data_IF_134322802635
#
_entry.id   IF_134322802635
#
_cell.length_a   1.000
_cell.length_b   1.000
_cell.length_c   1.000
_cell.angle_alpha   90.00
_cell.angle_beta   90.00
_cell.angle_gamma   90.00
#
_symmetry.space_group_name_H-M   'P 1'
#
loop_
_entity.id
_entity.type
_entity.pdbx_description
1 polymer ?
#
# COMPACT_ATOMS: atom_id res chain seq x y z
N UNK A 1 28.26 -9.62 -2.39
CA UNK A 1 27.27 -8.09 -2.25
C UNK A 1 27.31 -7.43 -3.46
N UNK A 2 26.41 -7.57 -4.21
CA UNK A 2 25.91 -6.71 -5.38
C UNK A 2 25.73 -5.45 -5.04
N UNK A 3 26.05 -4.36 -5.39
CA UNK A 3 25.73 -2.71 -5.23
C UNK A 3 24.43 -2.73 -5.63
N UNK A 4 23.51 -2.40 -5.41
CA UNK A 4 22.17 -1.83 -5.97
C UNK A 4 22.75 -0.27 -7.36
N UNK A 5 22.40 -0.56 -8.75
CA UNK A 5 22.54 0.52 -9.14
C UNK A 5 22.19 1.82 -8.34
N UNK A 6 23.05 3.05 -8.47
CA UNK A 6 22.53 4.40 -8.25
C UNK A 6 21.62 4.44 -8.79
N UNK A 7 20.21 4.86 -7.94
CA UNK A 7 18.71 5.90 -8.79
C UNK A 7 19.16 6.85 -9.36
N UNK A 8 18.75 7.26 -10.69
CA UNK A 8 19.10 8.61 -11.16
C UNK A 8 18.41 9.60 -10.48
N UNK A 9 19.24 10.77 -10.38
CA UNK A 9 18.38 12.10 -9.60
C UNK A 9 17.08 12.00 -10.05
N UNK A 10 15.71 12.10 -9.21
CA UNK A 10 14.64 12.81 -9.44
C UNK A 10 14.51 13.77 -10.34
N UNK A 11 15.54 14.90 -11.03
CA UNK A 11 15.08 15.94 -11.81
C UNK A 11 14.56 15.71 -13.23
N UNK A 12 14.64 14.39 -13.57
CA UNK A 12 14.29 14.30 -15.60
C UNK A 12 12.61 13.29 -15.44
N UNK A 13 12.31 13.63 -14.40
CA UNK A 13 10.60 12.95 -14.90
C UNK A 13 9.35 13.90 -14.91
N UNK A 14 9.45 14.02 -16.24
CA UNK A 14 8.29 14.74 -16.99
C UNK A 14 7.23 14.65 -17.06
N UNK A 15 6.23 15.57 -16.82
CA UNK A 15 4.72 15.06 -16.88
C UNK A 15 4.30 14.31 -18.19
N UNK A 16 5.16 14.17 -18.90
CA UNK A 16 4.94 12.92 -20.46
C UNK A 16 4.82 11.74 -20.00
N UNK A 17 4.73 11.20 -18.65
CA UNK A 17 3.86 9.62 -18.58
C UNK A 17 3.63 9.46 -17.12
N UNK A 18 2.04 9.55 -17.09
CA UNK A 18 1.31 9.61 -15.74
C UNK A 18 1.60 8.24 -15.58
N UNK A 19 1.05 8.21 -14.40
CA UNK A 19 0.83 7.04 -13.56
C UNK A 19 -0.05 6.75 -12.93
N UNK A 20 -1.06 6.19 -13.78
CA UNK A 20 -2.76 6.28 -13.17
C UNK A 20 -3.05 5.42 -11.79
N UNK A 21 -3.97 4.87 -11.19
CA UNK A 21 -4.26 4.26 -10.34
C UNK A 21 -5.59 3.85 -10.41
N UNK A 22 -6.06 2.61 -10.71
CA UNK A 22 -7.12 1.75 -10.71
C UNK A 22 -7.38 1.21 -9.61
N UNK A 23 -8.33 0.87 -9.19
CA UNK A 23 -8.39 0.55 -7.67
C UNK A 23 -9.56 -0.88 -8.19
N UNK A 24 -9.54 -1.45 -7.53
CA UNK A 24 -11.06 -3.02 -7.55
C UNK A 24 -11.02 -3.18 -6.08
N UNK A 25 -12.04 -2.86 -5.13
CA UNK A 25 -12.46 -3.72 -3.88
C UNK A 25 -12.87 -5.18 -4.28
N UNK A 26 -11.96 -6.12 -3.56
CA UNK A 26 -11.66 -7.29 -4.00
C UNK A 26 -11.63 -8.03 -2.65
N UNK A 27 -12.16 -9.50 -2.89
CA UNK A 27 -11.94 -10.56 -1.60
C UNK A 27 -13.00 -10.18 -0.47
N UNK A 28 -13.21 -10.97 0.68
CA UNK A 28 -13.90 -11.08 1.91
C UNK A 28 -14.07 -9.61 2.61
N UNK A 29 -13.59 -8.75 2.53
CA UNK A 29 -12.96 -7.69 3.09
C UNK A 29 -13.38 -6.30 2.31
N UNK A 30 -13.88 -6.79 1.22
CA UNK A 30 -13.80 -5.41 -0.19
C UNK A 30 -12.43 -4.40 0.26
N UNK A 31 -11.09 -5.40 0.41
CA UNK A 31 -10.00 -4.65 0.14
C UNK A 31 -9.85 -3.81 -1.27
N UNK A 32 -9.33 -2.61 -1.36
CA UNK A 32 -9.22 -2.16 -2.27
C UNK A 32 -7.31 -2.51 -2.92
N UNK A 33 -7.47 -3.72 -3.77
CA UNK A 33 -6.46 -3.15 -4.73
C UNK A 33 -6.06 -2.39 -5.77
N UNK A 34 -5.18 -1.99 -5.71
CA UNK A 34 -4.79 -0.82 -6.38
C UNK A 34 -3.61 -1.42 -7.42
N UNK A 35 -3.74 -1.42 -9.15
CA UNK A 35 -2.76 -1.04 -9.72
C UNK A 35 -2.65 0.08 -10.30
N UNK A 36 -1.28 0.59 -10.13
CA UNK A 36 -0.50 1.42 -10.21
C UNK A 36 -0.04 1.47 -11.86
N UNK A 37 -0.28 1.99 -12.90
CA UNK A 37 0.43 1.66 -13.98
C UNK A 37 1.08 2.77 -14.95
N UNK A 38 1.45 2.52 -15.72
CA UNK A 38 2.33 3.00 -16.98
C UNK A 38 1.35 2.82 -18.68
N UNK A 39 1.76 3.22 -19.59
CA UNK A 39 1.57 2.28 -21.11
C UNK A 39 2.47 1.12 -20.69
N UNK A 40 3.29 0.40 -20.36
CA UNK A 40 3.69 -0.25 -20.43
C UNK A 40 3.56 -1.46 -18.75
N UNK A 41 3.90 -0.67 -17.77
CA UNK A 41 4.10 -1.33 -16.41
C UNK A 41 3.21 -1.43 -15.34
N UNK A 42 3.03 -2.44 -14.55
CA UNK A 42 2.05 -2.25 -13.44
C UNK A 42 2.51 -2.59 -12.43
N UNK A 43 2.48 -1.88 -10.99
CA UNK A 43 2.64 -2.28 -9.92
C UNK A 43 1.16 -2.55 -9.13
N UNK A 44 1.37 -3.87 -8.90
CA UNK A 44 -0.45 -4.11 -8.14
C UNK A 44 0.54 -4.28 -6.79
N UNK A 45 -0.82 -3.25 -6.02
CA UNK A 45 -0.56 -3.53 -4.03
C UNK A 45 -1.56 -4.23 -3.97
N UNK A 46 -1.50 -4.57 -2.87
CA UNK A 46 -2.62 -5.54 -2.17
C UNK A 46 -3.79 -6.05 -2.27
N UNK A 47 -3.19 -7.48 -3.49
CA UNK A 47 -4.53 -7.80 -4.03
C UNK A 47 -5.02 -8.69 -3.05
N UNK A 48 -5.94 -8.86 -2.17
CA UNK A 48 -6.89 -8.67 -1.16
C UNK A 48 -7.86 -10.49 -1.53
N UNK A 49 -7.86 -10.69 -3.07
CA UNK A 49 -9.34 -11.41 -3.56
C UNK A 49 -8.10 -12.70 -3.92
N UNK A 50 -8.81 -13.53 -4.31
CA UNK A 50 -8.29 -14.64 -4.92
C UNK A 50 -9.35 -14.60 -6.02
N UNK A 51 -8.75 -15.41 -7.32
CA UNK A 51 -9.45 -15.61 -8.31
C UNK A 51 -11.31 -15.41 -8.15
N UNK A 52 -11.65 -15.97 -7.66
CA UNK A 52 -13.40 -16.35 -7.27
C UNK A 52 -13.97 -14.75 -6.51
N UNK A 53 -13.10 -14.06 -5.60
CA UNK A 53 -13.26 -13.06 -5.17
C UNK A 53 -12.96 -11.98 -5.78
N UNK A 54 -12.40 -11.62 -6.86
CA UNK A 54 -12.49 -10.59 -7.46
C UNK A 54 -10.59 -10.05 -8.37
N UNK A 55 -9.73 -11.02 -7.91
CA UNK A 55 -8.61 -10.58 -8.81
C UNK A 55 -8.38 -11.31 -9.85
N UNK A 56 -9.57 -12.13 -10.31
CA UNK A 56 -9.73 -11.74 -11.51
C UNK A 56 -9.97 -10.93 -12.42
N UNK A 57 -10.58 -9.74 -12.06
CA UNK A 57 -11.21 -8.24 -12.68
C UNK A 57 -9.90 -7.57 -12.56
N UNK A 58 -8.47 -7.69 -12.02
CA UNK A 58 -7.57 -7.38 -11.77
C UNK A 58 -6.69 -7.53 -13.02
N UNK A 59 -6.74 -9.25 -12.86
CA UNK A 59 -5.95 -9.66 -14.20
C UNK A 59 -6.73 -9.59 -15.36
N UNK A 60 -7.87 -9.26 -15.38
CA UNK A 60 -8.95 -9.02 -17.05
C UNK A 60 -8.11 -7.84 -17.36
N UNK A 61 -8.01 -7.13 -16.25
CA UNK A 61 -7.20 -5.20 -17.13
C UNK A 61 -6.25 -5.29 -17.10
N UNK A 62 -5.04 -5.86 -16.36
CA UNK A 62 -3.54 -5.76 -16.66
C UNK A 62 -3.43 -6.46 -18.27
N UNK A 63 -4.42 -7.64 -18.70
CA UNK A 63 -4.76 -7.79 -20.22
C UNK A 63 -4.70 -7.40 -20.84
N UNK A 64 -6.02 -6.43 -20.56
CA UNK A 64 -6.75 -5.46 -21.67
C UNK A 64 -5.64 -4.22 -21.83
N UNK A 65 -5.06 -4.14 -21.13
CA UNK A 65 -4.17 -2.82 -21.61
C UNK A 65 -2.80 -3.32 -21.62
N UNK A 66 -2.76 -4.90 -21.86
CA UNK A 66 -1.44 -4.90 -22.14
C UNK A 66 -0.47 -5.09 -21.17
N UNK A 67 -0.11 -4.99 -20.05
CA UNK A 67 0.63 -4.42 -19.14
C UNK A 67 1.56 -5.52 -18.41
N UNK A 68 2.63 -5.47 -18.27
CA UNK A 68 3.94 -6.14 -17.61
C UNK A 68 3.94 -5.87 -16.19
N UNK A 69 3.75 -6.52 -15.33
CA UNK A 69 3.90 -7.15 -13.73
C UNK A 69 4.91 -6.53 -13.36
N UNK A 70 5.36 -5.41 -12.73
CA UNK A 70 6.96 -5.40 -12.40
C UNK A 70 7.05 -6.07 -11.11
N UNK A 71 6.09 -5.62 -10.33
CA UNK A 71 6.12 -5.96 -8.62
C UNK A 71 4.91 -6.13 -8.25
N UNK A 72 4.57 -6.97 -7.24
CA UNK A 72 3.06 -6.77 -6.37
C UNK A 72 4.15 -6.23 -4.92
N UNK A 73 3.22 -5.05 -4.37
CA UNK A 73 3.80 -4.58 -2.72
C UNK A 73 2.74 -4.68 -1.92
N UNK A 74 3.00 -4.92 -0.84
CA UNK A 74 2.02 -5.29 -0.01
C UNK A 74 2.49 -4.36 1.25
N UNK A 75 1.29 -3.33 1.64
CA UNK A 75 1.55 -2.38 2.53
C UNK A 75 1.56 -2.86 3.89
N UNK A 76 0.53 -4.09 3.99
CA UNK A 76 1.25 -4.70 5.37
C UNK A 76 0.94 -6.43 4.86
N UNK A 77 0.72 -6.82 6.04
CA UNK A 77 0.66 -8.38 6.03
C UNK A 77 -0.77 -8.96 7.22
N UNK A 78 -1.96 -8.27 7.01
CA UNK A 78 -3.12 -8.63 6.93
C UNK A 78 -4.00 -9.86 5.83
N UNK A 79 -4.37 -11.03 6.21
CA UNK A 79 -4.65 -11.86 5.55
C UNK A 79 -5.05 -10.98 4.14
N UNK A 80 -6.11 -10.22 4.17
CA UNK A 80 -7.24 -9.40 3.54
C UNK A 80 -6.42 -8.73 2.60
N UNK A 81 -5.25 -8.49 2.63
CA UNK A 81 -4.27 -7.75 1.13
C UNK A 81 -3.46 -8.53 0.70
N UNK A 82 -3.27 -10.04 1.02
CA UNK A 82 -2.49 -10.85 0.66
C UNK A 82 -2.74 -11.87 0.07
N UNK A 83 -4.57 -12.58 0.25
CA UNK A 83 -5.01 -13.43 -0.24
C UNK A 83 -4.80 -13.53 -1.72
N UNK A 84 -4.74 -12.74 -2.84
CA UNK A 84 -4.50 -13.00 -3.98
C UNK A 84 -2.88 -13.02 -4.17
N UNK A 85 -1.81 -13.06 -3.59
CA UNK A 85 -0.55 -12.87 -3.88
C UNK A 85 -0.22 -14.42 -4.67
N UNK A 86 -0.52 -15.59 -4.02
CA UNK A 86 -0.44 -16.89 -4.44
C UNK A 86 -1.12 -17.33 -5.97
N UNK A 87 -2.19 -16.61 -5.99
CA UNK A 87 -2.65 -16.75 -7.75
C UNK A 87 -1.57 -15.97 -8.77
N UNK A 88 -1.63 -14.67 -7.87
CA UNK A 88 -1.15 -13.56 -8.77
C UNK A 88 0.70 -14.56 -9.12
N UNK A 89 1.17 -15.07 -8.53
CA UNK A 89 2.08 -15.54 -8.52
C UNK A 89 2.28 -17.03 -9.46
N UNK A 90 0.90 -17.29 -9.51
CA UNK A 90 0.89 -18.30 -10.58
C UNK A 90 0.97 -17.86 -12.03
N UNK A 91 0.13 -16.66 -12.40
CA UNK A 91 -0.12 -16.00 -13.33
C UNK A 91 1.06 -15.18 -14.04
N UNK A 92 1.98 -14.40 -12.91
CA UNK A 92 3.37 -14.38 -12.90
C UNK A 92 4.57 -14.68 -11.97
N UNK A 93 5.16 -15.91 -12.25
CA UNK A 93 5.91 -16.74 -11.60
C UNK A 93 7.28 -15.66 -11.40
N UNK A 94 7.57 -14.90 -11.99
CA UNK A 94 8.88 -14.60 -11.93
C UNK A 94 8.62 -12.76 -10.86
N UNK A 95 7.14 -12.48 -11.01
CA UNK A 95 7.37 -10.95 -10.29
C UNK A 95 7.68 -11.10 -8.74
N UNK A 96 8.78 -10.17 -8.42
CA UNK A 96 8.76 -10.14 -7.52
C UNK A 96 7.49 -9.70 -6.24
N UNK A 97 7.46 -10.02 -4.74
CA UNK A 97 6.42 -9.49 -3.76
C UNK A 97 7.61 -9.01 -2.77
N UNK A 98 6.85 -7.60 -2.39
CA UNK A 98 7.49 -6.43 -1.41
C UNK A 98 6.75 -6.35 -0.76
N UNK A 99 7.43 -6.67 0.94
CA UNK A 99 7.10 -6.34 2.12
C UNK A 99 8.01 -5.61 3.03
N UNK A 100 7.51 -5.25 4.31
CA UNK A 100 7.96 -4.49 5.10
C UNK A 100 8.66 -5.56 6.17
N UNK A 101 9.92 -5.33 6.77
CA UNK A 101 10.84 -6.75 7.32
C UNK A 101 10.27 -6.04 8.41
N UNK A 102 9.35 -5.49 8.73
CA UNK A 102 8.59 -5.15 10.34
C UNK A 102 7.05 -6.01 10.48
N UNK A 103 6.76 -6.65 9.51
CA UNK A 103 5.54 -7.31 9.09
C UNK A 103 5.86 -8.88 8.91
N UNK A 104 7.53 -9.14 8.73
CA UNK A 104 7.56 -10.54 8.31
C UNK A 104 7.35 -11.65 9.87
N UNK A 105 7.24 -11.10 11.18
CA UNK A 105 6.61 -12.05 12.19
C UNK A 105 5.19 -12.31 12.37
N UNK A 106 4.47 -11.47 11.55
CA UNK A 106 2.80 -11.64 11.35
C UNK A 106 2.88 -12.68 10.10
N UNK A 107 3.71 -12.66 9.37
CA UNK A 107 3.01 -13.82 7.96
C UNK A 107 2.72 -14.95 8.08
N UNK A 108 3.35 -15.85 9.63
CA UNK A 108 2.33 -17.38 10.01
C UNK A 108 1.20 -17.11 10.50
N UNK A 109 1.14 -15.96 10.97
CA UNK A 109 -0.13 -15.77 11.87
C UNK A 109 -1.21 -15.56 10.39
N UNK A 110 -1.09 -14.53 10.28
CA UNK A 110 -1.95 -14.27 8.89
C UNK A 110 -2.03 -15.00 8.02
N UNK A 111 -1.47 -15.93 7.39
CA UNK A 111 -1.94 -16.92 6.67
C UNK A 111 -3.13 -18.29 7.03
N UNK A 112 -3.49 -18.38 8.17
CA UNK A 112 -3.99 -18.75 9.02
C UNK A 112 -5.23 -17.92 9.32
N UNK A 113 -5.54 -16.35 9.41
CA UNK A 113 -6.51 -15.69 9.82
C UNK A 113 -7.74 -15.78 9.40
N UNK A 114 -7.91 -16.07 8.31
CA UNK A 114 -9.25 -16.18 7.16
C UNK A 114 -9.84 -17.49 7.97
N UNK A 115 -9.56 -18.46 8.30
CA UNK A 115 -10.41 -19.43 9.19
C UNK A 115 -11.44 -18.91 9.57
N UNK A 116 -11.31 -18.28 10.54
CA UNK A 116 -12.02 -17.13 11.65
C UNK A 116 -13.35 -16.25 10.90
N UNK A 117 -13.20 -16.83 9.70
CA UNK A 117 -14.03 -15.86 8.51
C UNK A 117 -14.91 -17.38 7.87
N UNK A 118 -14.36 -18.48 8.01
CA UNK A 118 -15.02 -19.15 7.32
C UNK A 118 -14.04 -19.34 6.15
N UNK A 119 -12.89 -18.74 5.85
CA UNK A 119 -12.29 -19.08 4.26
C UNK A 119 -11.05 -19.89 4.39
N UNK A 120 -10.77 -20.38 3.41
CA UNK A 120 -9.49 -21.45 3.52
C UNK A 120 -8.12 -20.34 3.84
N UNK A 121 -7.32 -21.09 4.53
CA UNK A 121 -6.35 -20.68 4.97
C UNK A 121 -5.14 -20.14 3.53
N UNK A 122 -4.48 -18.81 3.37
CA UNK A 122 -3.92 -18.19 2.75
C UNK A 122 -2.95 -18.82 2.41
N UNK A 123 -2.51 -18.70 0.89
CA UNK A 123 -1.51 -20.11 -0.08
C UNK A 123 0.23 -19.25 0.53
N UNK A 124 0.91 -20.24 0.84
CA UNK A 124 1.85 -19.64 1.34
C UNK A 124 2.75 -18.95 0.26
N UNK A 125 3.69 -17.94 0.70
CA UNK A 125 4.42 -17.10 -0.03
C UNK A 125 5.51 -16.27 0.49
N UNK A 126 6.73 -16.21 -0.23
CA UNK A 126 8.04 -15.32 0.35
C UNK A 126 8.03 -14.21 -0.05
N UNK A 127 7.63 -13.02 0.50
CA UNK A 127 8.30 -11.65 0.11
C UNK A 127 9.20 -11.15 0.22
N UNK A 128 10.47 -10.46 -0.56
CA UNK A 128 11.51 -9.49 -0.35
C UNK A 128 10.77 -8.48 0.73
N UNK A 129 11.95 -8.47 1.34
CA UNK A 129 12.11 -6.91 2.00
C UNK A 129 12.32 -5.82 1.25
N UNK A 130 11.31 -4.62 1.45
CA UNK A 130 11.56 -3.38 1.25
C UNK A 130 12.09 -2.20 1.79
N UNK A 131 13.26 -1.49 1.93
CA UNK A 131 13.17 -0.12 2.67
C UNK A 131 12.33 0.84 2.40
N UNK A 132 12.72 1.81 3.54
CA UNK A 132 11.94 2.90 3.38
C UNK A 132 12.71 4.14 2.23
N UNK A 133 12.09 5.02 1.47
CA UNK A 133 12.92 5.81 0.59
C UNK A 133 11.92 5.49 -0.44
N UNK A 134 13.17 6.30 -1.62
CA UNK A 134 12.58 5.77 -3.36
C UNK A 134 13.02 4.60 -3.53
N UNK A 135 12.33 4.52 -4.44
CA UNK A 135 12.07 3.14 -5.31
C UNK A 135 11.36 3.20 -6.28
N UNK A 136 11.91 1.68 -7.39
CA UNK A 136 11.20 2.13 -8.74
C UNK A 136 10.85 0.37 -9.20
N UNK A 137 9.77 0.36 -9.67
CA UNK A 137 9.27 -0.89 -10.42
C UNK A 137 8.68 -0.97 -12.01
N UNK A 138 9.82 -1.05 -12.63
CA UNK A 138 10.02 -0.93 -14.05
C UNK A 138 10.20 0.70 -14.06
N UNK A 139 9.11 1.20 -14.96
CA UNK A 139 9.11 2.31 -14.79
C UNK A 139 8.23 3.53 -13.70
N UNK A 140 7.72 2.28 -13.03
CA UNK A 140 6.75 3.43 -11.62
C UNK A 140 7.75 3.37 -10.72
N UNK A 141 7.63 5.01 -10.13
CA UNK A 141 8.64 5.35 -9.33
C UNK A 141 7.92 5.87 -8.16
N UNK A 142 8.28 5.91 -7.30
CA UNK A 142 7.65 6.58 -6.19
C UNK A 142 8.90 6.72 -4.53
N UNK A 143 7.91 6.53 -3.19
CA UNK A 143 8.29 6.31 -2.25
C UNK A 143 7.66 5.43 -0.99
N UNK A 144 8.63 4.62 -0.51
CA UNK A 144 7.88 3.97 0.58
C UNK A 144 8.01 4.69 1.59
N UNK A 145 6.90 5.46 2.74
CA UNK A 145 6.98 5.34 3.38
C UNK A 145 6.40 4.52 4.68
N UNK A 146 7.47 4.02 5.84
CA UNK A 146 7.00 3.63 7.13
C UNK A 146 6.08 4.34 7.75
N UNK A 147 4.46 3.25 7.85
CA UNK A 147 3.54 4.46 8.70
C UNK A 147 3.08 2.73 9.40
N UNK A 148 4.00 2.83 10.44
CA UNK A 148 3.89 1.54 11.74
C UNK A 148 2.28 1.59 12.17
N UNK A 149 1.66 1.08 13.16
CA UNK A 149 0.86 1.10 14.33
C UNK A 149 -0.25 0.51 14.11
N UNK A 150 -1.10 0.33 12.70
CA UNK A 150 -1.77 -0.66 12.56
C UNK A 150 -1.51 -2.29 12.24
N UNK A 151 0.00 -2.43 11.82
CA UNK A 151 0.69 -3.47 11.89
C UNK A 151 2.84 -2.36 12.25
N UNK A 152 3.11 -3.60 12.76
CA UNK A 152 4.42 -3.20 12.83
C UNK A 152 5.37 -2.53 11.69
N UNK A 153 5.22 -3.30 11.00
CA UNK A 153 5.59 -2.96 9.14
C UNK A 153 4.68 -2.25 8.08
N UNK A 154 3.72 -1.53 8.90
CA UNK A 154 2.66 -0.91 7.89
C UNK A 154 3.59 0.22 6.80
N UNK A 155 2.94 0.14 6.05
CA UNK A 155 3.97 1.12 4.48
C UNK A 155 2.63 1.86 4.01
N UNK A 156 3.44 3.19 2.89
CA UNK A 156 2.66 4.00 1.98
C UNK A 156 3.47 4.17 1.04
N UNK A 157 3.09 3.95 0.01
CA UNK A 157 3.83 4.24 -1.38
C UNK A 157 3.33 5.56 -1.76
N UNK A 158 4.01 6.09 -1.81
CA UNK A 158 3.70 7.95 -2.30
C UNK A 158 4.51 8.24 -3.75
N UNK A 159 3.59 8.63 -4.43
CA UNK A 159 4.08 9.17 -5.85
C UNK A 159 3.73 10.60 -6.22
N UNK A 160 5.23 11.34 -5.76
CA UNK A 160 4.95 12.68 -5.36
C UNK A 160 3.91 12.96 -7.22
N UNK A 161 4.94 12.96 -8.02
CA UNK A 161 4.26 13.39 -9.71
C UNK A 161 2.88 13.49 -9.48
N UNK A 162 2.38 12.22 -9.25
CA UNK A 162 1.24 12.16 -9.64
C UNK A 162 0.16 12.77 -8.08
N UNK A 163 0.94 13.16 -7.52
CA UNK A 163 0.18 13.86 -6.17
C UNK A 163 -0.35 12.70 -5.23
N UNK A 164 -0.28 11.63 -4.80
CA UNK A 164 -1.10 10.32 -4.94
C UNK A 164 -0.05 9.15 -3.90
N UNK A 165 -1.37 9.21 -2.61
CA UNK A 165 -0.34 8.36 -1.82
C UNK A 165 -1.29 6.52 -1.60
N UNK A 166 -0.95 5.43 -1.66
CA UNK A 166 -1.39 4.49 -1.33
C UNK A 166 -0.86 4.48 0.16
N UNK A 167 -1.90 4.19 1.05
CA UNK A 167 -1.63 3.91 2.80
C UNK A 167 -2.35 2.89 3.30
N UNK A 168 -2.25 2.12 2.49
CA UNK A 168 -3.16 0.62 3.19
C UNK A 168 -3.80 1.05 4.17
N UNK A 169 -4.12 0.64 4.96
CA UNK A 169 -4.68 0.67 6.50
C UNK A 169 -3.99 1.48 7.61
N UNK A 170 -3.22 2.35 7.06
CA UNK A 170 -3.02 3.79 7.68
C UNK A 170 -3.60 4.59 8.34
N UNK A 171 -4.10 5.25 7.06
CA UNK A 171 -5.34 6.40 6.87
C UNK A 171 -6.18 6.32 6.08
N UNK A 172 -7.69 6.48 6.40
CA UNK A 172 -8.81 6.07 5.84
C UNK A 172 -9.42 7.33 5.41
N UNK A 173 -10.61 7.59 4.90
CA UNK A 173 -11.46 8.75 4.75
C UNK A 173 -12.25 8.79 5.99
N UNK A 174 -11.95 9.57 6.88
CA UNK A 174 -12.40 10.11 8.59
C UNK A 174 -12.24 8.83 9.20
N UNK A 175 -11.50 8.47 8.83
CA UNK A 175 -10.85 7.03 10.33
C UNK A 175 -9.31 7.00 10.04
N UNK A 176 -9.04 5.87 10.90
CA UNK A 176 -7.26 5.54 10.64
C UNK A 176 -7.74 3.54 10.77
N UNK A 177 -7.06 3.01 10.70
CA UNK A 177 -6.27 1.39 10.85
C UNK A 177 -6.48 1.04 12.35
N UNK A 178 -7.55 -0.10 12.53
CA UNK A 178 -7.53 0.08 13.97
C UNK A 178 -5.91 -0.84 14.49
N UNK A 179 -5.71 -0.41 15.55
CA UNK A 179 -4.44 -0.87 16.36
C UNK A 179 -5.21 -1.74 17.75
N UNK A 180 -5.68 -2.80 17.91
CA UNK A 180 -6.13 -3.85 18.69
C UNK A 180 -6.05 -4.74 18.48
N UNK A 181 -5.71 -5.41 16.87
CA UNK A 181 -5.19 -6.94 16.37
C UNK A 181 -3.31 -6.89 17.44
N UNK A 182 -2.92 -7.93 17.07
CA UNK A 182 -1.84 -8.39 17.38
C UNK A 182 -0.60 -7.05 16.45
N UNK A 183 -0.23 -6.81 17.86
CA UNK A 183 1.39 -5.51 16.92
C UNK A 183 0.66 -4.55 16.59
N UNK A 184 -0.97 -3.89 16.68
CA UNK A 184 -1.14 -2.75 16.80
C UNK A 184 -0.67 -2.04 18.03
N UNK A 185 -0.45 -0.60 17.33
CA UNK A 185 -0.03 0.32 18.74
C UNK A 185 -0.42 1.81 18.39
N UNK A 186 -1.64 2.11 19.03
CA UNK A 186 -2.60 3.68 18.35
C UNK A 186 -1.20 4.81 18.52
N UNK A 187 -0.84 5.06 19.41
CA UNK A 187 0.24 5.86 19.36
C UNK A 187 1.44 6.04 17.91
N UNK A 188 1.73 4.87 17.55
CA UNK A 188 2.92 4.75 16.94
C UNK A 188 2.31 5.15 15.19
N UNK A 189 0.62 4.51 15.14
CA UNK A 189 -0.06 4.93 13.85
C UNK A 189 -0.51 5.99 13.69
N UNK A 190 -1.08 6.77 15.06
CA UNK A 190 -1.13 8.42 15.33
C UNK A 190 0.32 9.40 14.77
N UNK A 191 1.22 9.11 15.15
CA UNK A 191 2.80 9.82 15.05
C UNK A 191 3.36 9.62 13.55
N UNK A 192 3.23 8.17 13.03
CA UNK A 192 3.48 7.37 11.43
C UNK A 192 2.42 8.85 10.38
N UNK A 193 0.95 8.76 10.97
CA UNK A 193 0.45 9.70 10.10
C UNK A 193 0.39 11.02 9.82
N UNK A 194 0.35 11.62 11.47
CA UNK A 194 1.71 13.14 11.44
C UNK A 194 2.54 13.42 10.70
N UNK A 195 3.46 12.56 11.15
CA UNK A 195 4.84 12.57 10.44
C UNK A 195 5.76 12.13 9.33
N UNK A 196 4.48 11.61 8.46
CA UNK A 196 4.61 10.87 7.72
C UNK A 196 3.88 11.19 6.19
N UNK A 197 2.82 11.19 6.61
CA UNK A 197 1.53 11.59 5.63
C UNK A 197 1.23 13.29 5.89
N UNK A 198 0.70 13.66 6.94
CA UNK A 198 0.29 15.27 6.57
C UNK A 198 1.64 15.67 6.12
N UNK A 199 2.85 15.29 6.55
CA UNK A 199 3.95 16.48 5.42
C UNK A 199 3.72 16.26 3.94
N UNK A 200 2.83 15.50 3.61
CA UNK A 200 2.52 16.09 2.32
C UNK A 200 1.64 16.87 1.72
N UNK A 201 1.46 17.40 0.57
CA UNK A 201 0.80 18.65 0.30
C UNK A 201 -0.34 18.33 0.31
N UNK A 202 -1.24 19.66 0.50
CA UNK A 202 -2.91 19.20 1.24
C UNK A 202 -3.69 18.58 -0.12
N UNK A 203 -3.34 18.60 -1.73
CA UNK A 203 -4.06 18.22 -2.67
C UNK A 203 -3.63 16.82 -3.14
N UNK A 204 -2.84 16.18 -2.17
CA UNK A 204 -2.42 14.86 -2.13
C UNK A 204 -3.93 13.83 -2.26
N UNK A 205 -4.00 13.06 -3.21
CA UNK A 205 -4.94 11.91 -3.27
C UNK A 205 -4.41 11.01 -2.44
N UNK A 206 -5.65 10.36 -1.41
CA UNK A 206 -5.14 9.31 -0.89
C UNK A 206 -6.31 8.29 -0.99
N UNK A 207 -5.14 6.83 -1.34
CA UNK A 207 -5.63 5.62 -1.82
C UNK A 207 -5.73 4.59 -1.02
N UNK A 208 -6.43 4.20 0.05
CA UNK A 208 -7.17 3.60 1.51
C UNK A 208 -6.99 1.99 1.17
N UNK A 209 -6.77 1.09 2.00
CA UNK A 209 -6.60 -0.10 1.86
C UNK A 209 -8.16 -0.69 1.87
N UNK A 210 -9.30 0.37 2.23
CA UNK A 210 -10.69 0.21 2.53
C UNK A 210 -11.88 1.46 2.47
N UNK A 211 -12.77 1.65 1.78
CA UNK A 211 -13.93 2.46 1.56
C UNK A 211 -12.91 3.27 0.40
N UNK A 212 -13.67 4.94 0.70
CA UNK A 212 -13.48 5.47 -0.41
C UNK A 212 -12.24 6.32 -0.33
N UNK A 213 -11.25 6.75 -1.81
CA UNK A 213 -10.12 7.89 -1.38
C UNK A 213 -10.82 9.23 -0.27
N UNK A 214 -9.64 9.83 -0.33
CA UNK A 214 -9.73 11.00 0.51
C UNK A 214 -8.79 12.14 0.00
N UNK A 215 -8.47 13.32 1.12
CA UNK A 215 -7.06 13.71 0.13
C UNK A 215 -6.64 14.18 1.80
N UNK A 216 -5.45 14.10 1.47
CA UNK A 216 -4.45 14.35 2.73
C UNK A 216 -4.97 15.55 3.46
N UNK A 217 -4.92 17.17 3.10
CA UNK A 217 -5.48 18.40 3.55
C UNK A 217 -6.50 18.31 4.08
N UNK A 218 -7.78 17.33 3.56
CA UNK A 218 -9.30 17.09 4.28
C UNK A 218 -8.97 16.15 5.42
N UNK A 219 -7.92 15.20 5.76
CA UNK A 219 -7.70 14.69 6.78
C UNK A 219 -7.16 15.42 7.96
N UNK A 220 -6.52 16.02 7.28
CA UNK A 220 -5.63 16.97 8.92
C UNK A 220 -6.64 17.80 9.21
N UNK A 221 -7.74 18.27 8.63
CA UNK A 221 -9.05 19.14 8.93
C UNK A 221 -9.71 18.33 9.43
N UNK A 222 -10.10 17.35 9.55
CA UNK A 222 -11.61 16.57 9.66
C UNK A 222 -11.41 15.08 10.02
N UNK A 223 -10.28 14.63 10.09
CA UNK A 223 -10.06 13.06 10.73
C UNK A 223 -10.50 13.31 12.53
N UNK A 224 -11.37 12.55 12.75
CA UNK A 224 -11.63 12.95 14.35
C UNK A 224 -10.59 12.08 15.24
N UNK A 225 -9.43 11.04 14.80
CA UNK A 225 -8.79 10.42 15.43
C UNK A 225 -7.00 11.01 15.44
N UNK A 226 -6.66 11.85 14.16
CA UNK A 226 -5.67 11.69 14.39
C UNK A 226 -5.87 14.00 14.16
N UNK A 227 -5.07 14.76 15.00
CA UNK A 227 -5.35 15.99 15.25
C UNK A 227 -4.02 16.73 15.48
N UNK A 228 -3.41 16.85 14.51
CA UNK A 228 -1.68 17.69 14.62
C UNK A 228 -2.37 18.98 16.26
N UNK A 229 -0.83 18.75 16.87
CA UNK A 229 -1.31 19.05 18.09
C UNK A 229 -1.32 20.77 17.67
N UNK A 230 -2.21 21.65 17.89
CA UNK A 230 -2.24 22.63 17.78
C UNK A 230 -1.16 23.93 18.19
N UNK A 231 -0.51 24.59 17.44
CA UNK A 231 0.86 25.24 17.80
C UNK A 231 0.24 26.17 18.30
N UNK A 232 1.43 26.09 19.75
CA UNK A 232 0.70 26.89 20.89
C UNK A 232 1.16 28.39 20.06
N UNK A 233 0.23 29.19 20.36
CA UNK A 233 0.37 30.78 19.72
C UNK A 233 1.32 31.23 20.50
N UNK A 234 2.17 31.00 21.49
CA UNK A 234 2.93 31.42 22.28
C UNK A 234 4.59 31.38 21.94
N UNK A 235 4.86 30.67 21.03
CA UNK A 235 6.35 29.95 20.57
C UNK A 235 6.65 31.34 19.92
N UNK A 236 6.40 32.03 19.52
CA UNK A 236 7.03 33.32 18.48
C UNK A 236 8.42 34.25 19.47
#
# INVERSE_FOLDING_TARGET
MKLLPKLPTLQHLTKDNPMPIATFPIGPLDTNCHVVYTERDALVVDPGGDIDGGLQDVLDFIARKELSVKAVLLTHLHFDHIYGVAPLKERFPSVPVFASAGDLPLLSTSLASGEKWGLPPVRPFTPATIAEGPCMFGSIHGEIRFTPGHTPGGLSFWMPQEHAVITGDSLFYRSIGRTDLPGGHLPALTEAIISKLFTLPDDTDVYPGHGPNTRIGDEKRLNPFVRPAKKDPASR
#
